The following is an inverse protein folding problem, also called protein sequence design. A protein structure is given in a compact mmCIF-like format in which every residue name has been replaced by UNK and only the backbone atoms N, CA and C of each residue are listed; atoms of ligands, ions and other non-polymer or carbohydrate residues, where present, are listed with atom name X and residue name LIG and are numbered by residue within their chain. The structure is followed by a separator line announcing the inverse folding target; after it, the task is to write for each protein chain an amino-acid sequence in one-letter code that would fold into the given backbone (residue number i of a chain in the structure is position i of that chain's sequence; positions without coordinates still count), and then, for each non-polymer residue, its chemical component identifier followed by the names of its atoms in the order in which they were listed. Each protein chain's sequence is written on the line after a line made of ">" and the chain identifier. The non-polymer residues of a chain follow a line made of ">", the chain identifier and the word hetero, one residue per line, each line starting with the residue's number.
data_IF_357864909164
#
_entry.id   IF_357864909164
#
_cell.length_a   1.000
_cell.length_b   1.000
_cell.length_c   1.000
_cell.angle_alpha   90.00
_cell.angle_beta   90.00
_cell.angle_gamma   90.00
#
_symmetry.space_group_name_H-M   'P 1'
#
loop_
_entity.id
_entity.type
_entity.pdbx_description
1 polymer ?
#
# COMPACT_ATOMS: atom_id res chain seq x y z
N UNK A 1 4.65 -22.61 -2.02
CA UNK A 1 5.07 -20.93 -2.35
C UNK A 1 4.71 -20.09 -1.07
N UNK A 2 5.18 -19.37 -0.78
CA UNK A 2 4.80 -18.42 1.00
C UNK A 2 3.67 -17.18 -0.11
N UNK A 3 2.86 -16.65 1.00
CA UNK A 3 2.13 -15.72 0.58
C UNK A 3 2.19 -14.61 2.42
N UNK A 4 1.82 -13.61 1.78
CA UNK A 4 2.07 -12.19 2.74
C UNK A 4 0.65 -11.97 2.69
N UNK A 5 0.33 -11.24 3.89
CA UNK A 5 -1.04 -10.99 4.22
C UNK A 5 -1.22 -9.87 4.70
N UNK A 6 -2.16 -9.27 4.02
CA UNK A 6 -2.14 -7.29 4.81
C UNK A 6 -3.29 -7.29 5.30
N UNK A 7 -3.60 -6.65 6.36
CA UNK A 7 -4.87 -6.83 6.41
C UNK A 7 -4.92 -5.11 7.07
N UNK A 8 -6.64 -4.86 7.06
CA UNK A 8 -7.00 -3.42 7.57
C UNK A 8 -8.53 -3.76 7.79
N UNK A 9 -9.47 -2.74 8.77
CA UNK A 9 -10.34 -2.65 8.93
C UNK A 9 -11.61 -3.43 8.46
N UNK A 10 -11.62 -3.69 7.16
CA UNK A 10 -12.79 -3.53 6.24
C UNK A 10 -12.49 -4.50 5.33
N UNK A 11 -10.41 -4.81 4.92
CA UNK A 11 -10.60 -5.24 3.39
C UNK A 11 -9.10 -5.89 4.26
N UNK A 12 -9.04 -7.30 2.97
CA UNK A 12 -7.58 -7.95 3.33
C UNK A 12 -6.64 -8.09 2.24
N UNK A 13 -5.73 -7.87 1.40
CA UNK A 13 -4.75 -7.76 0.44
C UNK A 13 -3.69 -9.02 0.63
N UNK A 14 -4.17 -10.17 -0.26
CA UNK A 14 -2.83 -11.33 0.07
C UNK A 14 -1.98 -11.32 -1.48
N UNK A 15 -0.79 -10.94 -1.04
CA UNK A 15 0.68 -10.88 -2.30
C UNK A 15 0.99 -12.24 -2.17
N UNK A 16 1.17 -13.05 -3.26
CA UNK A 16 1.33 -14.22 -3.32
C UNK A 16 1.98 -14.61 -5.08
N UNK A 17 2.16 -15.63 -5.32
CA UNK A 17 2.59 -16.15 -6.56
C UNK A 17 1.16 -16.96 -7.71
N UNK A 18 0.28 -16.76 -6.78
CA UNK A 18 -0.91 -17.43 -7.50
C UNK A 18 -2.06 -16.17 -7.06
N UNK A 19 -1.97 -15.22 -6.52
CA UNK A 19 -2.55 -14.32 -5.94
C UNK A 19 -2.75 -13.19 -7.31
N UNK A 20 -3.35 -12.21 -7.30
CA UNK A 20 -3.88 -11.50 -8.33
C UNK A 20 -2.84 -10.16 -7.94
N UNK A 21 -2.45 -9.28 -8.92
CA UNK A 21 -1.46 -8.06 -8.83
C UNK A 21 -1.84 -7.36 -7.74
N UNK A 22 -1.36 -6.71 -6.58
CA UNK A 22 -1.08 -5.73 -5.82
C UNK A 22 -0.73 -4.56 -6.16
N UNK A 23 -1.53 -3.68 -6.55
CA UNK A 23 -0.84 -2.14 -6.97
C UNK A 23 -0.91 -1.44 -5.33
N UNK A 24 0.40 -0.99 -4.85
CA UNK A 24 0.52 -0.42 -4.04
C UNK A 24 0.90 1.29 -4.39
N UNK A 25 0.00 2.30 -3.48
CA UNK A 25 -0.63 3.54 -4.06
C UNK A 25 1.04 4.59 -3.53
N UNK A 26 2.14 4.87 -4.05
CA UNK A 26 2.99 5.96 -3.75
C UNK A 26 2.40 7.46 -3.63
N UNK A 27 1.50 7.81 -3.53
CA UNK A 27 1.24 9.35 -3.50
C UNK A 27 0.82 9.86 -2.22
N UNK A 28 0.70 8.97 -1.05
CA UNK A 28 0.93 9.81 0.20
C UNK A 28 2.36 9.65 0.54
N UNK A 29 2.97 10.56 -0.21
CA UNK A 29 4.70 10.61 -0.36
C UNK A 29 4.60 12.12 0.25
N UNK A 30 5.36 12.88 1.03
CA UNK A 30 5.81 14.19 1.47
C UNK A 30 6.95 14.53 0.69
N UNK A 31 7.88 13.68 0.03
CA UNK A 31 8.88 13.89 -0.31
C UNK A 31 8.57 15.19 -2.47
N UNK A 32 9.37 16.23 -2.22
CA UNK A 32 8.86 17.02 -3.53
C UNK A 32 7.28 17.57 -3.47
N UNK A 33 6.59 17.36 -2.22
CA UNK A 33 5.07 17.81 -2.07
C UNK A 33 4.75 18.66 -0.94
N UNK A 34 5.61 20.17 -1.53
CA UNK A 34 5.24 21.20 -0.20
C UNK A 34 3.67 20.79 0.58
N UNK A 35 3.08 21.11 0.22
CA UNK A 35 1.67 21.52 0.61
C UNK A 35 1.58 19.59 1.71
N UNK A 36 1.49 18.76 1.34
CA UNK A 36 1.50 17.65 2.19
C UNK A 36 2.20 17.73 3.05
N UNK A 37 3.71 17.75 2.99
CA UNK A 37 5.19 18.24 4.02
C UNK A 37 4.58 19.23 5.32
N UNK A 38 3.62 20.10 4.64
CA UNK A 38 3.48 21.12 5.70
C UNK A 38 2.31 20.43 6.49
N UNK A 39 1.24 19.48 6.50
CA UNK A 39 0.16 18.78 6.75
C UNK A 39 0.47 17.46 7.48
N UNK A 40 1.53 17.40 7.51
CA UNK A 40 1.83 16.15 8.06
C UNK A 40 2.64 15.92 9.21
#
# INVERSE_FOLDING_TARGET
>A
MARTIIESKSKTAIIGFDEPFCVIGERINPTGRKKLASEL
#
